data_IF_856751321831
#
_entry.id   IF_856751321831
#
_cell.length_a   1.000
_cell.length_b   1.000
_cell.length_c   1.000
_cell.angle_alpha   90.00
_cell.angle_beta   90.00
_cell.angle_gamma   90.00
#
_symmetry.space_group_name_H-M   'P 1'
#
loop_
_entity.id
_entity.type
_entity.pdbx_description
1 polymer ?
#
# COMPACT_ATOMS: atom_id res chain seq x y z
N UNK A 1 26.20 71.38 -9.46
CA UNK A 1 27.11 70.18 -8.94
C UNK A 1 25.62 69.29 -8.12
N UNK A 2 26.43 68.06 -8.10
CA UNK A 2 26.65 67.12 -9.01
C UNK A 2 25.45 66.04 -8.73
N UNK A 3 25.42 64.91 -9.60
CA UNK A 3 24.61 64.17 -9.43
C UNK A 3 25.16 63.02 -9.24
N UNK A 4 25.00 62.24 -7.92
CA UNK A 4 25.20 60.82 -7.27
C UNK A 4 24.01 59.89 -7.66
N UNK A 5 23.86 58.98 -8.42
CA UNK A 5 23.40 57.83 -8.33
C UNK A 5 24.21 56.90 -7.92
N UNK A 6 24.32 56.38 -6.66
CA UNK A 6 25.46 55.10 -6.25
C UNK A 6 24.31 53.39 -6.91
N UNK A 7 25.09 52.95 -7.60
CA UNK A 7 24.73 51.40 -8.26
C UNK A 7 25.90 50.54 -7.77
N UNK A 8 25.26 49.47 -6.61
CA UNK A 8 26.64 48.93 -6.18
C UNK A 8 25.62 47.33 -6.69
N UNK A 9 26.23 46.53 -7.57
CA UNK A 9 26.16 45.63 -8.56
C UNK A 9 25.99 44.20 -7.00
N UNK A 10 24.67 43.40 -7.42
CA UNK A 10 24.57 42.21 -6.36
C UNK A 10 23.94 41.19 -7.75
N UNK A 11 24.88 41.04 -8.11
CA UNK A 11 25.44 39.68 -9.14
C UNK A 11 23.83 38.47 -9.27
N UNK A 12 23.58 38.68 -10.46
CA UNK A 12 22.79 37.73 -10.76
C UNK A 12 23.20 36.63 -11.33
N UNK A 13 23.23 35.53 -9.99
CA UNK A 13 23.68 33.96 -10.71
C UNK A 13 22.91 33.32 -10.03
N UNK A 14 22.24 32.76 -10.41
CA UNK A 14 20.81 31.70 -9.55
C UNK A 14 19.94 31.33 -10.66
N UNK A 15 19.92 30.55 -11.95
CA UNK A 15 18.84 29.83 -12.70
C UNK A 15 17.90 29.66 -11.80
N UNK A 16 16.81 30.32 -12.22
CA UNK A 16 15.66 29.66 -12.09
C UNK A 16 14.46 28.68 -12.46
N UNK A 17 15.15 28.10 -13.19
CA UNK A 17 14.52 26.83 -13.85
C UNK A 17 14.77 25.32 -13.09
N UNK A 18 14.98 25.36 -11.72
CA UNK A 18 14.94 24.50 -11.11
C UNK A 18 13.82 23.98 -10.29
N UNK A 19 13.37 25.06 -10.46
CA UNK A 19 12.11 25.16 -8.97
C UNK A 19 10.94 25.09 -8.97
N UNK A 20 10.21 24.63 -10.85
CA UNK A 20 9.46 24.39 -11.18
C UNK A 20 9.17 22.61 -10.92
N UNK A 21 9.85 22.08 -10.73
CA UNK A 21 10.20 20.12 -10.60
C UNK A 21 10.07 19.73 -9.16
N UNK A 22 9.62 20.45 -8.41
CA UNK A 22 9.59 20.42 -7.05
C UNK A 22 8.28 19.00 -6.59
N UNK A 23 8.02 18.28 -7.64
CA UNK A 23 7.09 17.24 -7.55
C UNK A 23 7.27 16.40 -8.55
N UNK A 24 7.91 16.02 -9.68
CA UNK A 24 8.33 14.93 -10.29
C UNK A 24 9.53 14.04 -9.66
N UNK A 25 9.50 13.28 -9.82
CA UNK A 25 10.29 11.97 -9.19
C UNK A 25 10.89 11.57 -10.89
N UNK A 26 11.64 11.28 -11.09
CA UNK A 26 12.12 10.95 -12.68
C UNK A 26 12.50 11.75 -13.18
N UNK A 27 12.60 11.47 -14.76
CA UNK A 27 13.20 12.37 -15.89
C UNK A 27 11.01 12.59 -16.42
N UNK A 28 10.72 13.85 -16.95
CA UNK A 28 9.19 13.53 -17.39
C UNK A 28 9.01 13.33 -19.24
N UNK A 29 8.22 12.85 -19.77
CA UNK A 29 8.02 12.83 -20.96
C UNK A 29 8.30 13.70 -22.08
N UNK A 30 8.05 14.69 -21.31
CA UNK A 30 7.85 16.22 -22.62
C UNK A 30 8.76 17.24 -21.84
N UNK A 31 9.54 18.20 -22.29
CA UNK A 31 9.86 19.41 -21.55
C UNK A 31 8.87 20.11 -21.16
N UNK A 32 9.12 21.28 -20.72
CA UNK A 32 8.45 22.55 -20.39
C UNK A 32 7.94 23.37 -21.56
N UNK A 33 8.86 23.01 -22.72
CA UNK A 33 8.59 23.99 -24.02
C UNK A 33 7.37 22.89 -25.16
N UNK A 34 6.70 21.90 -24.36
CA UNK A 34 6.06 20.90 -25.03
C UNK A 34 6.92 19.80 -26.17
N UNK A 35 8.39 19.75 -26.54
CA UNK A 35 8.92 18.70 -26.75
C UNK A 35 9.52 17.94 -26.37
N UNK A 36 9.69 16.80 -27.12
CA UNK A 36 10.00 15.54 -26.49
C UNK A 36 11.78 15.54 -25.66
N UNK A 37 12.10 14.67 -24.89
CA UNK A 37 13.08 14.55 -24.57
C UNK A 37 13.64 13.05 -25.21
N UNK A 38 15.19 13.30 -25.29
CA UNK A 38 16.16 12.68 -25.69
C UNK A 38 17.12 12.22 -24.83
N UNK A 39 17.95 11.07 -25.30
CA UNK A 39 18.94 10.26 -24.55
C UNK A 39 20.03 10.55 -25.64
N UNK A 40 21.03 11.09 -25.27
CA UNK A 40 22.42 12.09 -25.37
C UNK A 40 23.90 11.67 -25.24
N UNK A 41 24.94 11.62 -25.72
CA UNK A 41 26.16 11.15 -24.98
C UNK A 41 26.85 12.60 -24.96
N UNK A 42 27.52 12.23 -23.68
CA UNK A 42 28.60 13.59 -23.41
C UNK A 42 29.81 13.19 -24.11
N UNK A 43 30.16 14.11 -24.74
CA UNK A 43 31.81 14.23 -25.66
C UNK A 43 32.83 15.38 -24.98
N UNK A 44 32.24 15.61 -23.99
CA UNK A 44 33.48 16.18 -22.70
C UNK A 44 34.36 15.96 -22.62
N UNK A 45 35.50 16.15 -22.42
CA UNK A 45 36.59 15.59 -21.47
C UNK A 45 36.43 15.31 -20.20
N UNK A 46 35.08 16.04 -19.87
CA UNK A 46 35.76 15.55 -18.13
C UNK A 46 34.69 14.59 -17.98
N UNK A 47 33.79 14.15 -18.61
CA UNK A 47 32.62 13.20 -18.81
C UNK A 47 32.47 12.59 -20.11
N UNK A 48 33.52 11.93 -20.52
CA UNK A 48 33.59 11.63 -21.85
C UNK A 48 32.53 9.80 -21.82
N UNK A 49 31.51 9.92 -22.79
CA UNK A 49 31.01 8.93 -22.66
C UNK A 49 29.78 9.16 -21.97
N UNK A 50 29.84 9.87 -21.39
CA UNK A 50 28.26 9.64 -19.82
C UNK A 50 26.91 10.21 -20.87
N UNK A 51 26.05 9.04 -20.77
CA UNK A 51 24.64 9.19 -21.19
C UNK A 51 24.03 10.61 -20.31
N UNK A 52 22.95 11.69 -20.95
CA UNK A 52 22.44 12.25 -20.22
C UNK A 52 20.93 12.72 -21.10
N UNK A 53 19.77 12.89 -20.56
CA UNK A 53 18.12 13.11 -21.36
C UNK A 53 18.45 14.64 -21.24
N UNK A 54 18.28 15.21 -22.79
CA UNK A 54 17.80 16.73 -22.62
C UNK A 54 16.94 17.04 -23.79
N UNK A 55 16.13 17.96 -23.94
CA UNK A 55 15.13 18.47 -24.75
C UNK A 55 15.48 18.52 -26.16
N UNK A 56 15.28 18.08 -27.19
CA UNK A 56 15.49 18.11 -28.61
C UNK A 56 15.80 19.64 -28.93
N UNK A 57 14.81 20.44 -29.01
CA UNK A 57 15.39 22.05 -29.66
C UNK A 57 16.08 22.87 -28.77
N UNK A 58 16.51 21.82 -27.52
CA UNK A 58 18.00 22.89 -26.54
C UNK A 58 19.04 23.30 -26.98
N UNK A 59 19.41 22.41 -28.16
CA UNK A 59 20.34 23.11 -29.12
C UNK A 59 20.16 23.77 -30.07
N UNK A 60 18.75 24.07 -30.47
CA UNK A 60 18.46 25.04 -31.51
C UNK A 60 18.54 26.76 -30.39
N UNK A 61 17.66 26.26 -29.49
CA UNK A 61 17.11 27.54 -28.92
C UNK A 61 18.11 27.71 -27.43
N UNK A 62 19.85 28.67 -27.88
CA UNK A 62 20.49 28.83 -27.07
C UNK A 62 20.14 30.37 -26.26
N UNK A 63 19.80 29.95 -25.09
CA UNK A 63 20.06 30.68 -23.86
C UNK A 63 18.06 30.92 -22.84
N UNK A 64 17.58 29.68 -23.68
CA UNK A 64 16.32 28.89 -22.68
C UNK A 64 16.89 27.74 -21.89
N UNK A 65 16.94 27.12 -20.68
CA UNK A 65 17.13 26.58 -20.19
C UNK A 65 15.82 25.73 -20.12
N UNK A 66 16.27 24.61 -20.80
CA UNK A 66 15.45 23.87 -21.46
C UNK A 66 15.76 22.20 -20.42
N UNK A 67 15.03 21.21 -20.28
CA UNK A 67 15.31 20.17 -19.50
C UNK A 67 16.74 19.18 -19.22
N UNK A 68 17.73 19.39 -18.87
CA UNK A 68 19.32 18.83 -18.75
C UNK A 68 19.00 17.70 -17.57
N UNK A 69 19.39 16.39 -17.93
CA UNK A 69 19.81 15.43 -16.33
C UNK A 69 20.43 14.30 -16.85
N UNK A 70 21.63 14.13 -15.93
CA UNK A 70 22.05 12.95 -16.23
C UNK A 70 21.28 11.56 -15.90
N UNK A 71 21.79 9.98 -17.05
CA UNK A 71 20.85 9.31 -17.00
C UNK A 71 20.92 8.00 -15.64
N UNK A 72 22.42 8.23 -14.88
CA UNK A 72 22.30 7.75 -13.77
C UNK A 72 21.77 8.26 -12.55
N UNK A 73 21.57 9.65 -12.56
CA UNK A 73 21.18 10.22 -11.60
C UNK A 73 20.08 10.13 -11.54
N UNK A 74 19.05 10.29 -12.56
CA UNK A 74 17.89 9.81 -12.87
C UNK A 74 17.10 8.53 -12.54
N UNK A 75 18.14 7.55 -12.97
CA UNK A 75 17.36 6.03 -12.50
C UNK A 75 17.86 5.98 -11.36
N UNK A 76 18.72 6.91 -10.42
CA UNK A 76 19.03 6.66 -8.89
C UNK A 76 17.53 7.19 -8.54
N UNK A 77 17.72 8.24 -8.40
CA UNK A 77 16.01 9.04 -8.38
C UNK A 77 15.38 8.00 -8.01
N UNK A 78 14.87 7.33 -9.35
CA UNK A 78 13.44 6.13 -9.81
C UNK A 78 13.82 4.96 -8.90
N UNK A 79 14.92 4.48 -8.48
CA UNK A 79 14.71 3.64 -7.58
C UNK A 79 14.53 3.46 -6.14
N UNK A 80 15.52 4.62 -5.82
CA UNK A 80 15.03 5.32 -4.76
C UNK A 80 13.32 5.25 -4.19
N UNK A 81 12.91 6.13 -5.37
CA UNK A 81 11.79 6.23 -5.07
C UNK A 81 10.49 5.08 -5.04
N UNK A 82 11.08 3.45 -5.73
CA UNK A 82 10.52 2.50 -5.72
C UNK A 82 10.62 1.89 -4.88
N UNK A 83 12.20 1.98 -4.22
CA UNK A 83 12.43 0.93 -2.98
C UNK A 83 11.14 1.70 -1.89
N UNK A 84 11.14 2.81 -1.66
CA UNK A 84 10.02 3.50 -0.65
C UNK A 84 8.85 3.77 -1.11
N UNK A 85 8.12 3.42 -1.92
CA UNK A 85 6.81 2.49 -2.44
C UNK A 85 6.83 1.19 -1.87
N UNK A 86 8.19 0.26 -2.00
CA UNK A 86 8.01 -0.87 -1.77
C UNK A 86 8.08 -1.41 -0.40
N UNK A 87 8.90 -0.83 0.38
CA UNK A 87 8.59 -0.46 1.58
C UNK A 87 7.14 -0.24 2.35
N UNK A 88 6.52 1.20 2.15
CA UNK A 88 5.04 1.19 2.25
C UNK A 88 3.80 -0.19 1.88
N UNK A 89 4.22 -0.90 1.09
CA UNK A 89 3.53 -1.81 0.51
C UNK A 89 3.51 -3.16 1.28
N UNK A 90 4.52 -3.22 1.94
CA UNK A 90 5.11 -4.32 2.57
C UNK A 90 4.61 -4.29 4.11
N UNK A 91 4.53 -2.84 4.86
CA UNK A 91 4.55 -2.58 5.90
C UNK A 91 2.97 -2.87 5.76
N UNK A 92 1.89 -1.96 4.87
CA UNK A 92 0.72 -2.11 4.89
C UNK A 92 0.05 -3.63 4.13
N UNK A 93 0.84 -4.31 3.94
CA UNK A 93 0.69 -5.96 3.90
C UNK A 93 0.44 -6.72 5.02
N UNK A 94 1.92 -6.34 6.10
CA UNK A 94 2.29 -6.99 7.15
C UNK A 94 1.05 -6.11 8.16
N UNK A 95 0.27 -5.49 8.33
CA UNK A 95 -0.80 -4.91 9.09
C UNK A 95 -2.22 -5.60 8.72
N UNK A 96 -2.48 -5.64 7.63
CA UNK A 96 -3.37 -6.33 6.72
C UNK A 96 -3.28 -7.93 7.35
N UNK A 97 -2.30 -8.86 7.25
CA UNK A 97 -2.15 -10.10 7.70
C UNK A 97 -2.43 -10.14 9.39
N UNK A 98 -2.46 -8.92 10.01
CA UNK A 98 -2.18 -8.96 11.87
C UNK A 98 -4.08 -8.74 11.98
N UNK A 99 -4.66 -8.28 10.98
CA UNK A 99 -5.91 -7.62 11.77
C UNK A 99 -7.09 -9.18 11.31
N UNK A 100 -6.18 -9.65 10.24
CA UNK A 100 -7.41 -10.98 9.88
C UNK A 100 -7.09 -12.15 10.56
N UNK A 101 -5.72 -12.46 11.26
CA UNK A 101 -5.37 -13.53 12.81
C UNK A 101 -6.28 -12.98 13.93
N UNK A 102 -6.44 -11.44 13.70
CA UNK A 102 -7.27 -11.16 14.95
C UNK A 102 -8.77 -11.67 15.13
N UNK A 103 -9.50 -12.12 13.86
CA UNK A 103 -10.90 -11.86 13.67
C UNK A 103 -11.13 -13.86 13.84
N UNK A 104 -9.85 -14.30 13.71
CA UNK A 104 -10.39 -15.94 14.17
C UNK A 104 -9.97 -16.32 15.39
N UNK A 105 -9.01 -15.30 16.15
CA UNK A 105 -9.23 -15.76 17.66
C UNK A 105 -10.36 -15.09 18.49
N UNK A 106 -11.37 -14.89 17.81
CA UNK A 106 -12.73 -13.79 18.39
C UNK A 106 -13.40 -14.84 18.66
N UNK A 107 -13.87 -16.24 18.26
CA UNK A 107 -14.98 -16.67 17.52
C UNK A 107 -15.24 -18.03 18.80
N UNK A 108 -14.56 -18.19 19.13
CA UNK A 108 -14.57 -19.13 20.85
C UNK A 108 -15.06 -18.51 22.23
N UNK A 109 -15.95 -17.04 22.66
CA UNK A 109 -16.29 -16.56 23.68
C UNK A 109 -17.42 -16.34 23.62
N UNK A 110 -18.26 -16.96 23.48
CA UNK A 110 -20.02 -16.58 23.78
C UNK A 110 -20.85 -18.02 23.41
N UNK A 111 -20.33 -18.98 24.05
CA UNK A 111 -21.70 -20.12 24.55
C UNK A 111 -21.15 -20.69 26.29
N UNK A 112 -21.55 -19.55 26.58
CA UNK A 112 -21.50 -19.68 27.98
C UNK A 112 -22.02 -18.76 29.43
N UNK A 113 -23.53 -18.70 29.12
CA UNK A 113 -23.94 -18.63 30.78
C UNK A 113 -25.49 -18.51 30.08
N UNK A 114 -26.51 -19.31 29.73
CA UNK A 114 -27.79 -19.51 30.33
C UNK A 114 -28.01 -21.09 31.17
N UNK A 115 -27.84 -20.98 32.34
CA UNK A 115 -28.22 -22.34 32.54
C UNK A 115 -27.91 -22.90 34.28
N UNK A 116 -29.24 -21.77 34.57
CA UNK A 116 -29.38 -21.51 36.26
C UNK A 116 -30.01 -21.07 36.95
N UNK A 117 -31.81 -21.85 36.64
CA UNK A 117 -32.37 -21.33 37.94
C UNK A 117 -33.59 -21.91 37.67
N UNK A 118 -33.62 -23.53 38.08
CA UNK A 118 -35.27 -23.69 38.72
C UNK A 118 -35.18 -24.90 39.90
N UNK A 119 -34.60 -25.14 41.05
CA UNK A 119 -35.58 -26.21 42.10
C UNK A 119 -35.79 -24.62 43.05
N UNK A 120 -37.32 -24.86 43.00
CA UNK A 120 -37.96 -26.07 44.14
C UNK A 120 -39.35 -25.28 44.20
N UNK A 121 -40.58 -26.42 44.20
CA UNK A 121 -41.91 -25.98 45.38
C UNK A 121 -42.39 -27.17 44.35
N UNK A 122 -42.57 -28.27 45.75
CA UNK A 122 -43.87 -28.96 45.91
C UNK A 122 -44.57 -30.01 44.83
N UNK A 123 -45.44 -30.81 45.33
CA UNK A 123 -45.86 -31.73 46.64
C UNK A 123 -45.22 -33.26 46.55
N UNK A 124 -45.49 -34.05 48.03
CA UNK A 124 -45.89 -34.89 48.26
C UNK A 124 -47.18 -35.53 48.23
N UNK A 125 -47.05 -36.69 48.18
CA UNK A 125 -48.27 -37.76 48.86
C UNK A 125 -48.95 -38.39 47.78
N UNK A 126 -48.65 -39.45 47.03
CA UNK A 126 -49.05 -41.56 47.43
C UNK A 126 -50.41 -41.61 47.09
N UNK A 127 -50.59 -42.77 46.42
CA UNK A 127 -51.49 -43.59 46.26
C UNK A 127 -51.25 -44.57 44.77
N UNK A 128 -50.66 -46.17 45.64
CA UNK A 128 -51.50 -47.17 45.21
C UNK A 128 -51.56 -48.08 44.15
N UNK A 129 -50.71 -49.14 43.86
CA UNK A 129 -50.95 -50.71 44.13
C UNK A 129 -50.81 -50.89 42.39
N UNK A 130 -50.05 -51.96 42.17
CA UNK A 130 -50.39 -53.05 41.70
C UNK A 130 -50.93 -53.39 40.38
N UNK A 131 -50.40 -54.01 39.21
CA UNK A 131 -50.70 -55.36 38.86
C UNK A 131 -49.87 -55.96 37.59
N UNK A 132 -48.66 -56.46 37.65
CA UNK A 132 -47.97 -57.91 36.81
C UNK A 132 -48.95 -58.08 35.37
N UNK A 133 -48.50 -58.29 33.85
CA UNK A 133 -48.05 -59.08 33.71
C UNK A 133 -47.99 -59.01 31.98
N UNK A 134 -47.52 -59.86 31.40
CA UNK A 134 -47.14 -60.63 30.15
C UNK A 134 -46.76 -59.56 28.95
N UNK A 135 -46.33 -59.36 27.58
CA UNK A 135 -45.46 -60.74 27.01
C UNK A 135 -44.90 -60.48 25.67
N UNK A 136 -43.86 -61.12 25.47
CA UNK A 136 -43.01 -60.73 24.48
C UNK A 136 -43.77 -60.35 23.03
N UNK A 137 -43.50 -59.37 22.73
CA UNK A 137 -44.22 -58.49 21.51
C UNK A 137 -43.50 -57.08 20.92
N UNK A 138 -42.26 -57.21 20.50
CA UNK A 138 -41.54 -56.15 19.49
C UNK A 138 -40.24 -56.80 19.35
N UNK A 139 -39.52 -57.56 19.53
CA UNK A 139 -38.38 -58.33 18.77
C UNK A 139 -38.21 -58.58 17.70
N UNK A 140 -39.68 -58.04 16.56
CA UNK A 140 -39.78 -58.08 15.32
C UNK A 140 -39.79 -56.88 14.98
N UNK A 141 -39.15 -56.12 14.72
CA UNK A 141 -38.90 -55.17 14.12
C UNK A 141 -37.34 -54.54 13.41
N UNK A 142 -36.68 -55.26 13.78
CA UNK A 142 -34.95 -54.86 13.52
C UNK A 142 -34.64 -56.50 12.95
N UNK A 143 -35.00 -57.20 11.61
CA UNK A 143 -34.51 -57.40 10.52
C UNK A 143 -34.84 -56.64 9.39
N UNK A 144 -33.55 -56.00 9.38
CA UNK A 144 -32.34 -56.76 8.17
C UNK A 144 -33.21 -57.54 7.34
N UNK A 145 -32.26 -56.64 5.81
CA UNK A 145 -32.98 -57.49 4.44
C UNK A 145 -34.55 -57.64 3.93
N UNK A 146 -34.60 -57.25 2.81
CA UNK A 146 -34.33 -57.23 1.65
C UNK A 146 -35.00 -56.63 1.02
N UNK A 147 -34.45 -56.07 -0.16
CA UNK A 147 -35.19 -55.83 -1.81
C UNK A 147 -35.99 -54.46 -1.72
#
# INVERSE_FOLDING_TARGET
MEKSRSASDIVKSGGACSRRNRGFHGVPTRCWCGEGIDTFISKTHKNPFRRFYRCKIAMQRKGEAHLFKWVDEALAEEISLVEARQRTIEEDLEDMRKTEKSEDDGASQNNGCLGEDMRKTEKSEDDGASQNNGCLGVITWFCCKLW
#
